data_IF_706748001924
#
_entry.id   IF_706748001924
#
_cell.length_a   1.000
_cell.length_b   1.000
_cell.length_c   1.000
_cell.angle_alpha   90.00
_cell.angle_beta   90.00
_cell.angle_gamma   90.00
#
_symmetry.space_group_name_H-M   'P 1'
#
loop_
_entity.id
_entity.type
_entity.pdbx_description
1 polymer ?
#
# COMPACT_ATOMS: atom_id res chain seq x y z
N UNK A 1 2.51 45.48 -26.74
CA UNK A 1 1.66 44.19 -26.95
C UNK A 1 2.01 43.20 -25.92
N UNK A 2 1.85 43.38 -24.86
CA UNK A 2 1.71 41.86 -23.42
C UNK A 2 1.29 40.58 -23.62
N UNK A 3 0.78 40.09 -24.28
CA UNK A 3 0.32 38.77 -24.09
C UNK A 3 -0.06 38.62 -22.20
N UNK A 4 -1.52 38.30 -22.25
CA UNK A 4 -1.54 37.82 -21.54
C UNK A 4 -1.88 36.42 -20.78
N UNK A 5 -0.48 36.04 -19.87
CA UNK A 5 -0.14 34.99 -19.64
C UNK A 5 -1.80 34.17 -18.94
N UNK A 6 -2.19 33.36 -19.70
CA UNK A 6 -3.57 32.22 -19.65
C UNK A 6 -3.86 31.47 -17.76
N UNK A 7 -4.52 32.34 -17.40
CA UNK A 7 -4.76 32.31 -15.98
C UNK A 7 -5.32 30.58 -16.02
N UNK A 8 -4.69 29.90 -15.91
CA UNK A 8 -4.95 28.34 -16.60
C UNK A 8 -6.12 28.47 -14.75
N UNK A 9 -7.22 27.89 -14.82
CA UNK A 9 -8.29 28.36 -13.86
C UNK A 9 -7.87 26.94 -12.90
N UNK A 10 -7.29 27.20 -11.75
CA UNK A 10 -6.36 26.71 -10.68
C UNK A 10 -8.13 26.05 -10.24
N UNK A 11 -8.11 24.74 -10.84
CA UNK A 11 -9.41 24.08 -9.89
C UNK A 11 -9.00 24.50 -8.35
N UNK A 12 -9.95 24.91 -7.47
CA UNK A 12 -9.51 25.13 -6.14
C UNK A 12 -9.46 23.88 -5.33
N UNK A 13 -7.87 23.57 -5.21
CA UNK A 13 -7.60 22.27 -4.15
C UNK A 13 -8.16 22.09 -2.57
N UNK A 14 -9.23 21.72 -2.78
CA UNK A 14 -10.21 21.27 -1.66
C UNK A 14 -9.54 21.20 -0.49
N UNK A 15 -8.45 20.70 -0.66
CA UNK A 15 -7.10 19.80 0.51
C UNK A 15 -5.90 20.47 0.46
N UNK A 16 -5.86 21.90 0.30
CA UNK A 16 -4.76 22.56 0.06
C UNK A 16 -3.79 22.72 0.86
N UNK A 17 -2.74 21.76 1.79
CA UNK A 17 -1.83 21.93 2.45
C UNK A 17 -1.94 23.48 3.52
N UNK A 18 -2.34 23.55 4.43
CA UNK A 18 -2.36 24.96 4.64
C UNK A 18 -1.08 26.14 5.22
N UNK A 19 0.26 25.05 5.06
CA UNK A 19 1.09 25.93 5.59
C UNK A 19 2.26 24.56 4.60
N UNK A 20 3.42 25.14 4.24
CA UNK A 20 4.28 24.63 3.20
C UNK A 20 5.63 24.06 4.95
N UNK A 21 6.28 23.07 4.12
CA UNK A 21 7.55 22.09 5.03
C UNK A 21 8.46 23.24 4.92
N UNK A 22 9.06 24.12 3.94
CA UNK A 22 9.91 24.98 4.15
C UNK A 22 9.63 25.91 4.84
N UNK A 23 8.88 26.33 5.62
CA UNK A 23 8.62 27.61 6.77
C UNK A 23 9.00 27.20 7.79
N UNK A 24 8.60 25.46 7.82
CA UNK A 24 8.53 24.88 9.27
C UNK A 24 10.60 25.47 9.98
N UNK A 25 10.69 26.38 10.83
CA UNK A 25 11.91 26.22 11.39
C UNK A 25 12.07 25.48 12.83
N UNK A 26 13.62 25.25 13.22
CA UNK A 26 13.64 24.03 14.19
C UNK A 26 14.31 25.53 15.49
N UNK A 27 13.78 25.25 16.66
CA UNK A 27 14.40 25.75 17.86
C UNK A 27 15.44 25.33 18.08
N UNK A 28 16.22 24.42 18.04
CA UNK A 28 17.32 23.65 18.07
C UNK A 28 18.22 22.51 16.98
N UNK A 29 18.97 22.95 16.57
CA UNK A 29 19.63 22.52 15.38
C UNK A 29 20.77 22.06 16.09
N UNK A 30 20.72 20.23 15.73
CA UNK A 30 21.98 19.02 16.27
C UNK A 30 23.03 19.28 15.38
N UNK A 31 23.04 19.85 13.54
CA UNK A 31 23.72 20.19 13.02
C UNK A 31 24.97 21.33 13.32
N UNK A 32 24.17 21.95 14.48
CA UNK A 32 25.38 23.21 15.33
C UNK A 32 26.26 21.82 16.29
N UNK A 33 26.46 20.53 16.35
CA UNK A 33 27.13 20.05 16.96
C UNK A 33 28.29 19.35 16.41
N UNK A 34 27.70 18.90 14.97
CA UNK A 34 28.75 18.28 13.91
C UNK A 34 27.36 18.10 12.30
N UNK A 35 28.24 18.56 11.57
CA UNK A 35 27.39 18.79 10.19
C UNK A 35 26.80 17.05 9.56
N UNK A 36 27.47 16.24 10.29
CA UNK A 36 26.82 14.66 10.00
C UNK A 36 25.04 14.93 11.12
N UNK A 37 24.76 15.35 11.49
CA UNK A 37 23.78 15.63 12.17
C UNK A 37 22.83 16.66 11.67
N UNK A 38 22.52 17.31 10.34
CA UNK A 38 22.12 17.32 9.35
C UNK A 38 21.16 16.59 9.02
N UNK A 39 20.96 15.51 8.68
CA UNK A 39 20.02 15.07 8.48
C UNK A 39 18.79 14.85 9.27
N UNK A 40 19.69 14.36 10.55
CA UNK A 40 18.50 13.77 11.96
C UNK A 40 17.51 15.28 11.80
N UNK A 41 18.48 16.68 11.76
CA UNK A 41 17.49 18.44 12.03
C UNK A 41 16.57 18.02 10.66
N UNK A 42 16.81 17.39 9.21
CA UNK A 42 16.09 17.28 8.49
C UNK A 42 14.71 16.49 8.80
N UNK A 43 15.09 15.53 9.15
CA UNK A 43 13.66 14.07 9.42
C UNK A 43 12.82 15.06 10.99
N UNK A 44 13.70 15.29 11.91
CA UNK A 44 12.77 16.50 12.69
C UNK A 44 12.47 17.42 12.85
N UNK A 45 12.34 17.79 11.72
CA UNK A 45 12.19 18.97 10.50
C UNK A 45 10.08 18.65 10.35
N UNK A 46 10.62 17.42 9.65
CA UNK A 46 9.71 16.82 8.79
C UNK A 46 8.69 16.22 9.84
N UNK A 47 9.06 15.52 11.46
CA UNK A 47 7.86 15.01 12.01
C UNK A 47 7.47 16.45 12.78
N UNK A 48 8.16 17.18 13.07
CA UNK A 48 7.32 18.60 13.26
C UNK A 48 6.47 18.91 12.71
N UNK A 49 6.58 18.82 11.38
CA UNK A 49 5.54 19.40 10.70
C UNK A 49 4.29 18.71 10.59
N UNK A 50 4.56 17.28 10.44
CA UNK A 50 3.46 16.22 10.65
C UNK A 50 2.72 16.54 11.71
N UNK A 51 3.49 16.76 12.99
CA UNK A 51 2.55 16.79 14.47
C UNK A 51 2.12 18.64 14.05
N UNK A 52 2.51 19.79 13.54
CA UNK A 52 1.32 20.67 13.19
C UNK A 52 1.03 20.48 12.78
N UNK A 53 0.70 19.71 11.36
CA UNK A 53 -0.12 19.68 10.49
C UNK A 53 -1.74 18.66 11.18
N UNK A 54 -1.13 17.54 11.53
CA UNK A 54 -2.16 16.73 12.68
C UNK A 54 -2.89 17.43 13.71
N UNK A 55 -2.43 18.31 14.51
CA UNK A 55 -3.08 19.44 15.48
C UNK A 55 -4.05 20.18 14.60
N UNK A 56 -3.79 20.57 13.52
CA UNK A 56 -4.68 21.91 13.08
C UNK A 56 -5.89 21.39 12.05
N UNK A 57 -5.57 19.79 11.56
CA UNK A 57 -6.55 19.12 11.05
C UNK A 57 -6.82 18.13 11.49
N UNK A 58 -6.87 17.52 12.43
CA UNK A 58 -7.47 16.40 12.71
C UNK A 58 -9.07 17.03 13.73
N UNK A 59 -9.84 15.96 13.05
CA UNK A 59 -11.09 16.16 13.11
C UNK A 59 -11.49 15.74 14.74
N UNK A 60 -12.32 15.62 15.07
CA UNK A 60 -13.18 14.74 16.46
C UNK A 60 -13.00 12.90 16.46
N UNK A 61 -13.26 13.00 14.68
CA UNK A 61 -12.99 11.50 14.05
C UNK A 61 -12.06 10.68 14.11
N UNK A 62 -11.11 11.73 14.11
CA UNK A 62 -9.69 11.10 14.66
C UNK A 62 -9.73 10.28 16.23
N UNK A 63 -9.99 11.36 17.12
CA UNK A 63 -9.89 11.05 18.36
C UNK A 63 -10.37 10.09 18.76
N UNK A 64 -11.88 10.01 18.25
CA UNK A 64 -12.83 8.78 18.58
C UNK A 64 -11.98 7.57 18.03
N UNK A 65 -11.49 7.55 16.68
CA UNK A 65 -11.10 6.41 16.44
C UNK A 65 -9.63 5.64 17.36
N UNK A 66 -8.85 6.62 17.73
CA UNK A 66 -7.57 6.33 18.53
C UNK A 66 -8.05 5.73 20.34
N UNK A 67 -9.39 6.46 20.47
CA UNK A 67 -10.07 6.07 21.49
C UNK A 67 -10.35 4.66 21.55
N UNK A 68 -11.04 3.96 20.81
CA UNK A 68 -12.13 2.80 20.19
C UNK A 68 -10.52 2.15 19.97
N UNK A 69 -9.22 2.39 19.14
CA UNK A 69 -8.38 1.61 19.62
C UNK A 69 -7.85 0.86 20.58
N UNK A 70 -7.40 2.04 21.34
CA UNK A 70 -6.67 2.19 22.62
C UNK A 70 -7.66 1.23 23.56
N UNK A 71 -9.12 1.50 23.05
CA UNK A 71 -9.98 1.03 24.62
C UNK A 71 -9.91 -0.95 23.80
N UNK A 72 -9.82 -1.12 22.68
CA UNK A 72 -9.74 -2.48 22.08
C UNK A 72 -8.25 -3.08 22.65
N UNK A 73 -7.61 -2.55 22.52
CA UNK A 73 -6.26 -2.80 22.65
C UNK A 73 -6.13 -3.12 24.50
N UNK A 74 -6.81 -2.02 25.22
CA UNK A 74 -6.68 -2.18 26.88
C UNK A 74 -7.44 -3.78 27.48
N UNK A 75 -8.51 -3.53 26.91
CA UNK A 75 -9.45 -4.48 27.03
C UNK A 75 -8.86 -5.72 26.52
N UNK A 76 -8.56 -6.22 25.71
CA UNK A 76 -7.54 -7.42 25.22
C UNK A 76 -6.25 -7.44 26.10
N UNK A 77 -6.04 -6.36 26.25
CA UNK A 77 -4.85 -6.83 27.18
C UNK A 77 -4.74 -7.24 28.16
N UNK A 78 -5.78 -6.38 29.36
CA UNK A 78 -6.19 -6.51 31.25
C UNK A 78 -6.47 -7.32 31.84
N UNK A 79 -6.75 -8.68 31.11
CA UNK A 79 -7.68 -9.66 31.86
C UNK A 79 -7.10 -10.42 33.14
N UNK A 80 -8.16 -10.47 33.97
CA UNK A 80 -8.02 -11.39 34.93
C UNK A 80 -7.28 -12.39 35.02
N UNK A 81 -7.71 -13.29 33.54
CA UNK A 81 -6.86 -14.15 33.38
C UNK A 81 -5.21 -14.92 33.02
N UNK A 82 -5.28 -13.91 32.14
CA UNK A 82 -3.98 -12.65 32.10
C UNK A 82 -2.97 -12.06 33.47
N UNK A 83 -3.76 -11.82 33.77
CA UNK A 83 -2.87 -11.46 35.09
C UNK A 83 -2.64 -12.53 36.15
N UNK A 84 -3.74 -13.02 36.43
CA UNK A 84 -3.68 -14.65 37.16
C UNK A 84 -2.40 -15.90 36.77
N UNK A 85 -2.32 -16.00 35.45
CA UNK A 85 -1.29 -16.88 34.97
C UNK A 85 -2.37 -17.89 34.07
N UNK A 86 -3.65 -18.16 34.67
CA UNK A 86 -4.77 -19.06 34.19
C UNK A 86 -3.92 -20.66 34.93
N UNK A 87 -5.03 -21.22 34.20
CA UNK A 87 -4.60 -23.13 34.12
C UNK A 87 -3.60 -23.62 32.72
N UNK A 88 -2.46 -23.73 33.13
CA UNK A 88 -1.72 -24.41 31.87
C UNK A 88 -1.66 -25.54 30.57
N UNK A 89 -3.08 -26.41 32.07
CA UNK A 89 -3.27 -27.98 31.94
C UNK A 89 -4.46 -27.76 30.46
N UNK A 90 -5.18 -26.76 30.13
CA UNK A 90 -6.26 -26.41 29.48
C UNK A 90 -5.74 -25.73 28.33
N UNK A 91 -6.45 -26.90 26.88
CA UNK A 91 -5.42 -25.63 25.68
C UNK A 91 -6.73 -25.57 24.98
N UNK A 92 -6.75 -24.69 23.83
CA UNK A 92 -7.57 -25.09 22.72
C UNK A 92 -8.92 -24.65 22.94
N UNK A 93 -10.17 -25.31 22.53
CA UNK A 93 -11.71 -24.77 22.77
C UNK A 93 -11.71 -25.04 24.13
N UNK A 94 -11.65 -25.93 25.10
CA UNK A 94 -11.50 -25.89 25.96
C UNK A 94 -10.72 -24.84 27.05
N UNK A 95 -9.79 -24.47 26.79
CA UNK A 95 -8.89 -23.56 27.10
C UNK A 95 -9.91 -21.73 27.20
N UNK A 96 -10.44 -21.63 26.12
CA UNK A 96 -11.25 -20.89 25.51
C UNK A 96 -12.69 -20.69 26.47
N UNK A 97 -13.50 -21.64 26.80
CA UNK A 97 -14.32 -22.11 26.94
C UNK A 97 -13.98 -21.92 28.84
N UNK A 98 -13.17 -22.26 29.32
CA UNK A 98 -12.49 -22.01 30.71
C UNK A 98 -12.39 -20.93 31.15
N UNK A 99 -12.76 -19.98 30.24
CA UNK A 99 -11.93 -18.65 30.67
C UNK A 99 -13.43 -18.19 31.60
N UNK A 100 -13.06 -17.40 32.58
CA UNK A 100 -14.37 -16.75 33.91
C UNK A 100 -14.89 -15.63 32.35
N UNK A 101 -16.46 -15.84 33.30
CA UNK A 101 -17.49 -15.36 32.29
C UNK A 101 -17.25 -13.68 32.57
N UNK A 102 -16.50 -12.93 32.89
CA UNK A 102 -16.17 -11.35 33.16
C UNK A 102 -15.02 -11.06 32.24
N UNK A 103 -13.95 -12.42 31.93
CA UNK A 103 -13.19 -12.13 30.82
C UNK A 103 -13.38 -12.28 29.58
N UNK A 104 -14.47 -13.57 29.46
CA UNK A 104 -14.63 -13.98 28.10
C UNK A 104 -15.45 -12.41 27.67
N UNK A 105 -16.42 -11.72 28.06
CA UNK A 105 -16.92 -11.03 27.93
C UNK A 105 -15.96 -9.86 27.46
N UNK A 106 -15.13 -9.66 28.29
CA UNK A 106 -14.03 -8.64 28.09
C UNK A 106 -13.27 -8.44 27.02
N UNK A 107 -13.18 -9.93 26.22
CA UNK A 107 -12.07 -10.20 25.12
C UNK A 107 -13.38 -10.03 24.17
N UNK A 108 -14.72 -10.47 23.91
CA UNK A 108 -15.94 -10.09 23.30
C UNK A 108 -15.61 -8.93 22.74
N UNK A 109 -15.61 -7.72 23.75
CA UNK A 109 -15.84 -6.41 23.55
C UNK A 109 -14.83 -5.82 22.84
N UNK A 110 -13.19 -6.41 23.70
CA UNK A 110 -12.18 -5.77 22.80
C UNK A 110 -12.44 -6.62 20.99
N UNK A 111 -12.98 -7.40 20.89
CA UNK A 111 -13.08 -7.47 19.22
C UNK A 111 -13.70 -6.91 18.81
N UNK A 112 -15.11 -6.27 19.19
CA UNK A 112 -16.11 -5.57 18.78
C UNK A 112 -15.31 -4.07 18.71
N UNK A 113 -14.53 -3.45 19.51
CA UNK A 113 -13.85 -2.37 19.59
C UNK A 113 -12.83 -2.36 18.37
N UNK A 114 -11.81 -3.32 18.15
CA UNK A 114 -11.19 -3.95 16.94
C UNK A 114 -12.12 -3.75 15.76
N UNK A 115 -13.09 -4.23 15.54
CA UNK A 115 -14.15 -4.03 14.57
C UNK A 115 -14.27 -2.70 13.89
N UNK A 116 -15.06 -2.33 15.38
CA UNK A 116 -15.51 -0.66 14.42
C UNK A 116 -14.17 0.41 14.49
N UNK A 117 -13.04 0.02 15.20
CA UNK A 117 -11.81 0.82 14.96
C UNK A 117 -11.68 0.73 13.44
N UNK A 118 -11.07 -0.36 12.79
CA UNK A 118 -10.89 -0.63 11.50
C UNK A 118 -12.11 -0.70 10.37
N UNK A 119 -13.39 -0.52 10.77
CA UNK A 119 -14.58 -0.03 10.19
C UNK A 119 -14.24 1.73 10.09
N UNK A 120 -14.05 2.38 10.62
CA UNK A 120 -13.77 3.88 10.82
C UNK A 120 -12.12 4.22 10.21
N UNK A 121 -11.27 3.40 9.71
CA UNK A 121 -10.16 3.36 9.74
C UNK A 121 -10.13 3.32 7.74
N UNK A 122 -11.07 1.83 7.61
CA UNK A 122 -11.45 1.85 6.28
C UNK A 122 -12.26 2.99 5.72
N UNK A 123 -13.78 3.35 6.78
CA UNK A 123 -14.23 4.36 6.06
C UNK A 123 -13.68 5.47 5.54
N UNK A 124 -12.79 6.04 6.51
CA UNK A 124 -12.36 7.54 6.32
C UNK A 124 -11.17 7.55 5.18
N UNK A 125 -10.41 6.71 5.14
CA UNK A 125 -9.46 6.28 4.15
C UNK A 125 -9.05 5.52 3.38
N UNK A 126 -9.79 6.25 1.69
CA UNK A 126 -9.74 5.12 1.24
C UNK A 126 -8.46 4.95 0.81
N UNK A 127 -7.98 5.57 0.11
CA UNK A 127 -6.80 5.56 -0.47
C UNK A 127 -5.59 4.68 -0.17
N UNK A 128 -5.79 4.33 1.61
CA UNK A 128 -4.81 3.78 2.42
C UNK A 128 -5.74 2.22 2.88
N UNK A 129 -6.97 1.88 2.25
CA UNK A 129 -8.14 0.22 2.74
C UNK A 129 -6.80 -0.42 3.23
N UNK A 130 -6.30 -0.94 1.66
CA UNK A 130 -5.54 -2.02 1.95
C UNK A 130 -4.17 -2.15 2.87
N UNK A 131 -3.84 -1.08 2.67
CA UNK A 131 -2.41 -1.16 3.36
C UNK A 131 -2.77 -0.25 5.07
N UNK A 132 -4.01 -0.42 5.30
CA UNK A 132 -4.31 -0.25 6.68
C UNK A 132 -4.95 -2.28 7.24
N UNK A 133 -4.70 -2.78 6.31
CA UNK A 133 -5.15 -4.14 6.91
C UNK A 133 -4.10 -5.25 6.35
N UNK A 134 -3.08 -4.57 6.12
CA UNK A 134 -1.56 -5.17 5.83
C UNK A 134 -0.88 -4.58 7.04
N UNK A 135 -0.62 -3.48 7.66
CA UNK A 135 -0.32 -3.10 8.87
C UNK A 135 -0.68 -3.62 9.69
N UNK A 136 -2.13 -4.04 10.00
CA UNK A 136 -2.97 -4.80 11.12
C UNK A 136 -2.09 -5.81 11.11
N UNK A 137 -2.50 -7.29 9.70
CA UNK A 137 -1.34 -8.35 9.59
C UNK A 137 -0.29 -8.27 9.97
N UNK A 138 0.53 -7.19 9.91
CA UNK A 138 1.97 -6.98 10.15
C UNK A 138 2.36 -7.00 12.03
N UNK A 139 1.55 -6.21 12.14
CA UNK A 139 1.46 -6.29 13.76
C UNK A 139 1.07 -7.36 14.63
N UNK A 140 0.11 -8.48 14.27
CA UNK A 140 -0.03 -9.95 14.34
C UNK A 140 0.66 -10.60 14.31
N UNK A 141 1.49 -10.46 12.87
CA UNK A 141 2.57 -11.42 12.16
C UNK A 141 3.89 -10.68 13.51
N UNK A 142 3.88 -9.80 14.01
CA UNK A 142 5.17 -9.37 15.18
C UNK A 142 5.32 -10.12 16.46
N UNK A 143 3.47 -10.11 16.73
CA UNK A 143 2.90 -11.20 17.77
C UNK A 143 3.29 -12.58 18.05
N UNK A 144 2.74 -13.51 17.18
CA UNK A 144 3.07 -14.39 16.56
C UNK A 144 4.34 -15.10 16.46
N UNK A 145 5.18 -13.80 15.63
CA UNK A 145 6.80 -14.11 15.99
C UNK A 145 7.35 -14.17 17.08
N UNK A 146 6.79 -13.49 17.72
CA UNK A 146 7.68 -13.54 19.10
C UNK A 146 6.90 -14.66 20.04
N UNK A 147 5.77 -15.01 19.88
CA UNK A 147 5.21 -16.52 20.68
C UNK A 147 6.02 -17.80 20.06
N UNK A 148 6.30 -17.33 18.91
CA UNK A 148 7.28 -18.56 18.30
C UNK A 148 8.71 -18.74 19.12
N UNK A 149 9.01 -17.20 18.82
CA UNK A 149 10.71 -16.96 20.05
C UNK A 149 10.26 -17.74 21.41
N UNK A 150 9.42 -17.30 21.99
CA UNK A 150 9.42 -17.54 23.40
C UNK A 150 9.06 -19.46 23.44
N UNK A 151 8.50 -19.77 22.31
CA UNK A 151 7.71 -21.44 23.04
C UNK A 151 8.94 -22.14 23.01
N UNK A 152 10.01 -22.31 22.89
CA UNK A 152 11.26 -23.17 23.49
C UNK A 152 11.82 -22.42 24.31
N UNK A 153 12.09 -21.52 24.64
CA UNK A 153 12.83 -20.46 25.35
C UNK A 153 11.90 -19.11 26.17
N UNK A 154 11.35 -19.54 27.33
CA UNK A 154 10.94 -18.13 28.22
C UNK A 154 11.46 -17.10 28.38
N UNK A 155 12.82 -17.01 28.08
CA UNK A 155 13.32 -15.67 28.50
C UNK A 155 14.20 -15.19 27.58
N UNK A 156 14.02 -15.48 26.38
CA UNK A 156 14.29 -14.84 25.03
C UNK A 156 14.41 -13.62 24.91
N UNK A 157 15.75 -12.81 24.61
CA UNK A 157 16.48 -13.49 23.57
C UNK A 157 17.49 -14.46 24.30
N UNK A 158 17.48 -14.24 25.58
CA UNK A 158 18.85 -14.77 26.35
C UNK A 158 18.65 -16.60 26.44
N UNK A 159 19.57 -17.23 26.42
CA UNK A 159 20.08 -18.53 26.16
C UNK A 159 18.94 -19.29 25.14
N UNK A 160 18.96 -18.75 23.67
CA UNK A 160 18.24 -19.18 22.77
C UNK A 160 19.17 -19.66 21.42
N UNK A 161 19.08 -21.12 21.44
CA UNK A 161 20.02 -21.97 20.50
C UNK A 161 19.22 -20.77 19.06
N UNK A 162 20.13 -20.73 17.70
CA UNK A 162 19.71 -20.50 16.64
C UNK A 162 18.48 -21.50 15.50
N UNK A 163 18.48 -22.57 16.17
CA UNK A 163 17.74 -23.50 16.14
C UNK A 163 16.04 -23.21 16.04
N UNK A 164 16.23 -22.77 17.50
CA UNK A 164 14.93 -22.44 17.99
C UNK A 164 14.15 -20.91 17.79
N UNK A 165 14.92 -20.21 17.22
CA UNK A 165 14.14 -18.91 16.51
C UNK A 165 13.87 -18.95 15.50
N UNK A 166 13.91 -20.15 13.85
CA UNK A 166 14.03 -20.42 12.92
C UNK A 166 12.37 -19.98 12.38
N UNK A 167 11.26 -20.34 13.32
CA UNK A 167 9.89 -19.83 12.55
C UNK A 167 9.81 -18.72 12.60
N UNK A 168 10.23 -18.17 14.26
CA UNK A 168 10.05 -16.38 14.68
C UNK A 168 11.01 -16.19 13.71
N UNK A 169 11.96 -15.98 13.07
CA UNK A 169 13.02 -15.54 11.86
C UNK A 169 12.43 -15.17 10.62
N UNK A 170 11.88 -16.16 10.45
CA UNK A 170 11.06 -16.47 8.82
C UNK A 170 9.61 -15.43 8.89
N UNK A 171 9.09 -15.68 9.77
CA UNK A 171 7.79 -14.52 10.36
C UNK A 171 8.10 -13.44 10.00
N UNK A 172 9.60 -12.44 11.31
CA UNK A 172 9.73 -11.63 11.13
C UNK A 172 10.61 -11.14 9.33
N UNK A 173 10.85 -12.13 9.25
CA UNK A 173 11.52 -11.95 7.47
C UNK A 173 10.01 -11.57 6.70
N UNK A 174 9.46 -11.77 6.86
CA UNK A 174 7.81 -11.92 5.74
C UNK A 174 7.50 -10.05 6.44
N UNK A 175 7.17 -10.13 7.72
CA UNK A 175 6.96 -8.56 8.04
C UNK A 175 7.94 -7.79 7.81
N UNK A 176 9.21 -8.03 7.82
CA UNK A 176 10.27 -6.92 7.38
C UNK A 176 9.98 -6.74 5.69
N UNK A 177 9.60 -7.75 5.38
CA UNK A 177 9.48 -7.97 3.62
C UNK A 177 8.02 -7.23 2.89
N UNK A 178 7.45 -7.19 3.84
CA UNK A 178 6.09 -6.19 3.21
C UNK A 178 5.76 -4.79 3.93
N UNK A 179 6.25 -4.80 4.90
CA UNK A 179 6.84 -3.40 5.83
C UNK A 179 7.55 -2.31 4.87
N UNK A 180 8.90 -3.22 3.94
CA UNK A 180 9.60 -2.22 2.95
C UNK A 180 8.74 -2.11 1.78
N UNK A 181 7.33 -2.98 1.47
CA UNK A 181 6.42 -2.82 -0.26
C UNK A 181 5.93 -1.74 0.23
N UNK A 182 5.27 -1.66 1.39
CA UNK A 182 4.35 -0.74 2.08
C UNK A 182 5.25 0.59 1.85
N UNK A 183 6.00 0.55 2.19
CA UNK A 183 6.97 1.81 2.12
C UNK A 183 7.24 2.13 1.19
N UNK A 184 7.96 1.64 0.34
CA UNK A 184 8.41 1.66 -0.99
C UNK A 184 6.72 1.94 -2.11
N UNK A 185 5.20 1.75 -1.73
CA UNK A 185 4.54 1.76 -2.36
C UNK A 185 3.95 2.80 -2.49
N UNK A 186 4.27 3.23 -0.83
CA UNK A 186 3.53 4.55 -0.13
C UNK A 186 4.66 5.86 -1.26
N UNK A 187 5.89 5.46 -1.34
CA UNK A 187 6.86 6.32 -1.63
C UNK A 187 6.85 7.04 -3.22
N UNK A 188 6.50 5.68 -4.00
CA UNK A 188 6.84 5.60 -5.31
C UNK A 188 5.33 6.34 -5.84
N UNK A 189 4.40 6.12 -5.19
CA UNK A 189 2.97 6.62 -5.59
C UNK A 189 2.98 8.58 -5.15
N UNK A 190 3.71 9.26 -4.25
CA UNK A 190 3.72 10.17 -3.57
C UNK A 190 4.63 10.73 -4.66
N UNK A 191 5.78 9.95 -5.33
CA UNK A 191 6.67 10.66 -6.34
C UNK A 191 5.98 10.90 -7.93
N UNK A 192 5.21 10.27 -7.83
CA UNK A 192 4.56 9.73 -9.14
C UNK A 192 3.22 10.92 -9.29
N UNK A 193 2.50 10.99 -8.12
CA UNK A 193 1.32 12.23 -7.70
C UNK A 193 2.24 13.47 -7.77
N UNK A 194 3.32 13.74 -7.10
CA UNK A 194 3.88 15.29 -7.78
C UNK A 194 4.27 15.61 -9.35
N UNK A 195 4.87 14.49 -9.88
CA UNK A 195 5.15 14.35 -10.93
C UNK A 195 3.78 14.81 -12.07
N UNK A 196 2.37 14.41 -11.74
CA UNK A 196 1.81 14.24 -12.56
C UNK A 196 1.07 15.80 -12.29
N UNK A 197 1.07 15.96 -11.13
CA UNK A 197 -0.47 17.48 -10.76
C UNK A 197 0.77 18.79 -10.18
N UNK A 198 2.06 18.73 -10.13
CA UNK A 198 2.80 19.21 -9.64
C UNK A 198 4.02 19.78 -10.86
N UNK A 199 3.84 19.23 -12.32
CA UNK A 199 4.73 19.66 -13.06
C UNK A 199 5.31 20.86 -13.47
N UNK A 200 6.72 21.37 -13.64
CA UNK A 200 7.01 22.24 -13.72
C UNK A 200 8.22 22.30 -15.13
N UNK A 201 8.65 23.47 -15.89
CA UNK A 201 9.55 23.58 -16.82
C UNK A 201 10.92 23.75 -15.95
N UNK A 202 10.67 24.22 -15.09
CA UNK A 202 11.63 24.75 -13.93
C UNK A 202 12.03 23.87 -13.01
N UNK A 203 13.58 22.95 -12.92
CA UNK A 203 14.20 21.55 -12.46
C UNK A 203 13.68 22.45 -10.42
N UNK A 204 14.17 23.50 -10.61
CA UNK A 204 14.38 23.76 -8.87
C UNK A 204 12.74 24.02 -8.55
N UNK A 205 12.16 24.44 -9.12
CA UNK A 205 10.32 24.94 -8.38
C UNK A 205 9.86 22.92 -8.38
N UNK A 206 10.80 22.40 -9.49
CA UNK A 206 10.19 21.02 -9.04
C UNK A 206 10.91 19.95 -8.19
N UNK A 207 11.78 20.44 -7.69
CA UNK A 207 12.94 19.73 -6.17
C UNK A 207 12.04 20.63 -5.16
N UNK A 208 11.20 22.05 -5.44
CA UNK A 208 10.96 22.38 -4.42
C UNK A 208 9.40 21.53 -3.87
N UNK A 209 8.56 21.53 -4.79
CA UNK A 209 7.35 20.68 -4.92
C UNK A 209 7.97 19.48 -4.80
N UNK A 210 8.63 18.74 -4.94
CA UNK A 210 9.16 17.46 -4.18
C UNK A 210 9.74 17.49 -2.94
N UNK A 211 10.26 18.43 -2.59
CA UNK A 211 10.48 18.41 -1.01
C UNK A 211 8.87 18.43 -0.24
N UNK A 212 7.94 19.40 -0.47
CA UNK A 212 6.94 20.04 -0.06
C UNK A 212 5.98 18.64 0.52
N UNK A 213 5.84 18.05 -0.58
CA UNK A 213 5.67 16.19 -0.07
C UNK A 213 6.42 15.19 -0.19
N UNK A 214 7.10 15.53 0.32
CA UNK A 214 8.28 15.11 1.18
C UNK A 214 7.57 13.82 2.51
N UNK A 215 8.20 12.03 2.17
CA UNK A 215 7.67 11.48 3.16
C UNK A 215 8.48 10.85 4.27
N UNK A 216 9.94 11.78 4.24
CA UNK A 216 11.21 11.05 4.92
C UNK A 216 10.60 11.14 6.18
N UNK A 217 10.19 12.47 6.87
CA UNK A 217 9.72 12.04 8.31
C UNK A 217 8.38 10.97 8.36
N UNK A 218 7.83 10.60 7.67
CA UNK A 218 7.10 9.06 7.61
C UNK A 218 7.56 8.26 7.44
N UNK A 219 8.60 8.02 7.24
CA UNK A 219 9.57 6.48 6.82
C UNK A 219 10.07 6.57 8.73
N UNK A 220 10.62 7.84 9.32
CA UNK A 220 10.71 7.78 10.56
C UNK A 220 9.80 7.09 11.34
N UNK A 221 8.50 8.14 11.54
CA UNK A 221 7.05 7.12 11.90
C UNK A 221 7.00 5.95 11.17
N UNK A 222 7.18 5.12 10.49
CA UNK A 222 7.09 3.83 10.28
C UNK A 222 8.12 2.71 10.75
N UNK A 223 9.60 3.43 10.75
CA UNK A 223 10.43 2.68 11.77
C UNK A 223 9.85 2.86 13.11
N UNK A 224 9.40 4.34 13.62
CA UNK A 224 8.96 4.20 15.17
C UNK A 224 7.68 3.70 15.86
N UNK A 225 6.87 3.04 14.51
CA UNK A 225 5.86 2.69 14.69
C UNK A 225 6.10 0.74 14.69
N UNK A 226 6.96 0.26 14.12
CA UNK A 226 7.62 -0.81 14.06
C UNK A 226 7.84 -1.21 15.46
N UNK A 227 9.04 -0.37 16.08
CA UNK A 227 9.69 -0.68 16.93
C UNK A 227 8.56 -0.41 18.28
N UNK A 228 8.09 0.25 18.00
CA UNK A 228 6.93 0.46 18.98
C UNK A 228 6.33 -1.12 18.77
N UNK A 229 5.74 -1.22 18.12
CA UNK A 229 4.92 -2.57 17.82
C UNK A 229 5.74 -3.73 18.10
N UNK A 230 6.73 -3.88 17.75
CA UNK A 230 7.66 -5.19 18.29
C UNK A 230 7.87 -5.24 19.97
N UNK A 231 8.46 -3.82 20.28
CA UNK A 231 8.68 -3.87 22.02
C UNK A 231 7.07 -4.29 22.54
N UNK A 232 5.91 -3.58 22.16
CA UNK A 232 4.73 -4.55 22.59
C UNK A 232 4.60 -6.06 22.73
N UNK A 233 4.88 -6.86 21.17
CA UNK A 233 4.75 -8.04 21.04
C UNK A 233 5.45 -8.45 21.95
N UNK A 234 7.01 -8.79 22.01
CA UNK A 234 7.83 -8.99 23.01
C UNK A 234 7.49 -8.71 24.07
N UNK A 235 7.07 -7.45 24.80
CA UNK A 235 7.00 -7.47 26.35
C UNK A 235 5.71 -8.61 26.76
N UNK A 236 4.71 -8.68 25.76
CA UNK A 236 3.72 -9.12 25.99
C UNK A 236 3.53 -10.44 26.18
N UNK A 237 4.60 -11.05 25.30
CA UNK A 237 4.41 -12.84 25.41
C UNK A 237 5.88 -12.74 26.00
N UNK A 238 6.54 -12.06 26.57
CA UNK A 238 7.63 -12.57 27.51
C UNK A 238 6.67 -12.39 28.53
N UNK A 239 5.48 -11.78 29.23
CA UNK A 239 4.70 -11.46 30.53
C UNK A 239 4.00 -12.76 30.23
N UNK A 240 3.73 -13.27 29.66
CA UNK A 240 2.77 -14.11 29.46
C UNK A 240 3.87 -15.63 29.67
N UNK A 241 5.28 -15.53 28.94
CA UNK A 241 6.48 -16.88 28.96
C UNK A 241 6.68 -17.23 30.21
N UNK A 242 7.17 -15.95 31.34
CA UNK A 242 7.44 -16.22 32.57
C UNK A 242 6.56 -15.90 33.44
N UNK A 243 4.73 -16.43 33.60
CA UNK A 243 3.91 -15.96 34.16
C UNK A 243 4.34 -16.74 35.75
N UNK A 244 4.90 -17.19 35.56
CA UNK A 244 6.00 -17.54 37.61
C UNK A 244 5.88 -16.41 38.22
N UNK A 245 6.68 -15.90 37.87
CA UNK A 245 7.82 -14.58 38.11
C UNK A 245 6.77 -13.47 38.45
N UNK A 246 6.49 -12.57 39.98
CA UNK A 246 5.65 -11.24 39.90
C UNK A 246 6.13 -9.95 38.96
N UNK A 247 6.54 -10.35 38.08
CA UNK A 247 7.71 -9.20 37.20
C UNK A 247 6.15 -8.35 36.19
N UNK A 248 5.48 -7.74 36.64
CA UNK A 248 4.35 -6.75 36.16
C UNK A 248 5.21 -5.29 35.44
N UNK A 249 6.58 -5.56 34.66
CA UNK A 249 7.16 -4.62 34.22
C UNK A 249 6.96 -5.00 32.88
N UNK A 250 6.78 -6.49 32.40
CA UNK A 250 7.12 -6.83 31.20
C UNK A 250 5.34 -6.46 30.30
N UNK A 251 3.90 -6.34 31.33
CA UNK A 251 2.76 -5.92 30.68
C UNK A 251 2.76 -4.31 31.05
N UNK A 252 3.44 -3.86 32.00
CA UNK A 252 3.32 -2.26 31.85
C UNK A 252 4.07 -2.18 30.63
N UNK A 253 5.32 -2.41 30.12
CA UNK A 253 5.90 -2.48 28.57
C UNK A 253 4.47 -2.53 27.74
N UNK A 254 4.36 -3.40 27.35
CA UNK A 254 3.51 -4.32 26.46
C UNK A 254 2.19 -2.88 26.73
N UNK A 255 1.32 -2.61 27.36
CA UNK A 255 0.23 -1.43 27.62
C UNK A 255 0.49 -0.28 27.36
N UNK A 256 1.87 0.21 27.43
CA UNK A 256 2.55 1.49 26.97
C UNK A 256 3.22 1.74 25.86
N UNK A 257 3.75 0.97 25.41
CA UNK A 257 4.02 0.82 24.07
C UNK A 257 2.92 0.08 23.08
N UNK A 258 1.89 -0.53 23.41
CA UNK A 258 0.54 -0.80 22.69
C UNK A 258 -0.31 0.53 22.53
N UNK A 259 -0.76 1.18 23.31
CA UNK A 259 -1.26 2.73 23.22
C UNK A 259 -0.41 3.68 22.61
N UNK A 260 0.87 3.35 22.26
CA UNK A 260 1.56 4.56 21.23
C UNK A 260 1.35 3.95 20.20
N UNK A 261 1.36 2.44 19.72
CA UNK A 261 1.23 1.83 18.28
C UNK A 261 -0.14 2.55 17.71
N UNK A 262 -0.91 3.07 18.64
CA UNK A 262 -2.10 2.89 17.97
C UNK A 262 -2.17 4.65 17.25
N UNK A 263 -1.99 5.45 17.57
CA UNK A 263 -1.71 7.00 17.00
C UNK A 263 -0.83 6.97 15.90
N UNK A 264 0.28 6.10 16.25
CA UNK A 264 1.22 6.38 15.25
C UNK A 264 1.28 5.41 14.00
N UNK A 265 0.38 4.11 14.37
CA UNK A 265 -0.76 3.73 12.79
C UNK A 265 -1.63 4.54 12.38
N UNK A 266 -2.37 4.99 13.20
CA UNK A 266 -3.59 6.17 12.08
C UNK A 266 -2.56 7.14 11.65
N UNK A 267 -1.44 7.82 12.35
CA UNK A 267 -0.68 8.87 11.91
C UNK A 267 0.13 8.15 10.40
N UNK A 268 0.48 7.03 10.58
CA UNK A 268 1.18 6.24 9.30
C UNK A 268 0.10 5.88 8.14
N UNK A 269 -1.37 6.46 8.05
CA UNK A 269 -2.45 6.02 6.96
C UNK A 269 -2.96 7.39 6.98
N UNK A 270 -2.99 8.15 8.04
CA UNK A 270 -3.72 9.55 7.48
C UNK A 270 -2.35 10.85 7.21
N UNK A 271 -1.25 10.35 6.81
CA UNK A 271 -0.75 11.47 6.40
C UNK A 271 -0.44 11.53 5.17
N UNK A 272 0.03 10.57 4.64
CA UNK A 272 0.00 9.63 2.64
C UNK A 272 -1.55 10.37 2.23
N UNK A 273 -2.25 9.53 2.99
CA UNK A 273 -3.94 10.19 2.28
C UNK A 273 -4.01 11.68 2.49
N UNK A 274 -3.45 12.40 2.93
CA UNK A 274 -3.41 13.75 3.29
C UNK A 274 -2.58 14.56 2.40
N UNK A 275 -1.81 13.90 1.64
CA UNK A 275 -0.61 14.22 0.73
C UNK A 275 -1.36 14.12 -0.42
N UNK A 276 -1.30 13.15 -0.56
CA UNK A 276 -2.12 12.42 -2.28
C UNK A 276 -3.46 12.74 -2.52
N UNK A 277 -3.98 13.43 -1.25
CA UNK A 277 -6.13 13.46 -1.75
C UNK A 277 -6.90 12.28 -1.88
N UNK A 278 -8.04 12.37 -2.08
CA UNK A 278 -9.09 11.51 -1.88
C UNK A 278 -8.73 10.77 -3.38
N UNK A 279 -8.46 10.95 -4.64
CA UNK A 279 -8.60 10.34 -6.26
C UNK A 279 -7.57 9.42 -6.37
N UNK A 280 -6.33 9.12 -5.24
CA UNK A 280 -5.27 8.50 -6.20
C UNK A 280 -4.74 6.95 -5.27
N UNK A 281 -4.82 5.94 -6.61
CA UNK A 281 -4.94 4.91 -6.52
C UNK A 281 -3.29 4.62 -6.05
N UNK A 282 -3.05 4.29 -4.44
CA UNK A 282 -1.44 3.58 -3.71
C UNK A 282 -1.26 2.33 -4.56
N UNK A 283 0.04 2.43 -5.27
CA UNK A 283 0.72 1.21 -5.97
C UNK A 283 1.88 1.48 -6.25
N UNK A 284 2.51 0.58 -6.42
CA UNK A 284 4.23 0.76 -7.03
C UNK A 284 4.33 0.73 -8.42
N UNK A 285 4.97 1.37 -8.39
CA UNK A 285 5.59 2.25 -10.19
C UNK A 285 5.62 1.30 -11.16
N UNK A 286 6.07 0.21 -10.76
CA UNK A 286 6.48 -2.26 -11.33
C UNK A 286 5.19 -1.87 -11.75
N UNK A 287 4.00 -2.22 -10.38
CA UNK A 287 2.79 -2.74 -10.98
C UNK A 287 1.62 -1.92 -11.53
N UNK A 288 1.71 -0.57 -11.85
CA UNK A 288 1.26 0.33 -12.21
C UNK A 288 1.91 0.36 -13.87
N UNK A 289 3.18 -0.16 -13.99
CA UNK A 289 3.21 -0.15 -15.24
C UNK A 289 3.04 -1.94 -16.07
N UNK A 290 2.46 -2.72 -14.77
CA UNK A 290 2.45 -4.28 -15.42
C UNK A 290 0.72 -3.89 -14.96
N UNK A 291 -0.30 -2.85 -14.58
CA UNK A 291 -1.48 -2.67 -14.88
C UNK A 291 -1.55 -2.38 -16.32
N UNK A 292 -0.83 -0.99 -16.82
CA UNK A 292 -1.10 -0.81 -18.23
C UNK A 292 -0.66 -1.85 -18.68
N UNK A 293 0.58 -2.31 -19.08
CA UNK A 293 0.85 -3.89 -19.84
C UNK A 293 -0.10 -4.63 -20.00
N UNK A 294 -1.12 -5.22 -19.10
CA UNK A 294 -2.27 -5.85 -18.99
C UNK A 294 -3.05 -5.45 -19.33
N UNK A 295 -4.00 -4.02 -19.55
CA UNK A 295 -4.32 -3.32 -20.17
C UNK A 295 -4.33 -2.87 -21.34
N UNK A 296 -3.18 -2.70 -21.92
CA UNK A 296 -3.15 -2.69 -23.03
C UNK A 296 -2.69 -3.88 -24.20
N UNK A 297 -2.77 -4.75 -23.50
CA UNK A 297 -3.04 -6.37 -24.33
C UNK A 297 -4.40 -6.09 -25.16
N UNK A 298 -5.30 -5.57 -25.29
CA UNK A 298 -6.69 -5.68 -25.14
C UNK A 298 -7.58 -4.60 -26.53
N UNK A 299 -6.73 -3.81 -26.56
CA UNK A 299 -6.92 -2.83 -27.39
C UNK A 299 -7.65 -3.13 -29.21
N UNK A 300 -8.41 -3.80 -29.10
CA UNK A 300 -9.21 -3.85 -30.58
C UNK A 300 -10.01 -2.55 -31.24
N UNK A 301 -8.82 -1.92 -32.02
CA UNK A 301 -9.25 -0.71 -32.57
C UNK A 301 -9.93 -1.34 -33.69
N UNK A 302 -11.46 -1.24 -33.95
CA UNK A 302 -12.38 -1.58 -35.15
C UNK A 302 -11.94 -0.81 -35.90
N UNK A 303 -11.33 -1.47 -37.40
CA UNK A 303 -10.85 -0.37 -38.30
C UNK A 303 -11.98 -0.34 -39.68
N UNK A 304 -12.56 0.64 -40.06
CA UNK A 304 -13.70 0.68 -41.58
C UNK A 304 -12.97 -0.33 -42.37
N UNK A 305 -11.96 -1.63 -42.33
CA UNK A 305 -11.46 -1.89 -43.60
C UNK A 305 -12.34 -2.69 -44.37
N UNK A 306 -12.45 -1.94 -45.85
CA UNK A 306 -12.73 -2.19 -47.00
C UNK A 306 -12.16 -3.11 -48.52
N UNK A 307 -12.91 -3.69 -49.00
CA UNK A 307 -12.30 -4.52 -50.33
C UNK A 307 -12.24 -2.93 -51.28
N UNK A 308 -11.02 -2.67 -51.65
CA UNK A 308 -11.06 -1.39 -52.22
C UNK A 308 -11.58 -1.63 -53.45
N UNK A 309 -11.89 -2.83 -54.19
CA UNK A 309 -12.94 -3.53 -55.61
C UNK A 309 -14.22 -3.22 -55.41
N UNK A 310 -14.44 -3.54 -54.40
CA UNK A 310 -16.24 -3.75 -54.59
C UNK A 310 -17.00 -2.67 -52.86
N UNK A 311 -15.71 -2.20 -52.09
CA UNK A 311 -16.44 -1.35 -50.81
C UNK A 311 -16.63 -2.72 -49.57
N UNK A 312 -17.00 -4.04 -49.75
CA UNK A 312 -17.22 -5.35 -48.83
C UNK A 312 -16.56 -4.51 -47.73
N UNK A 313 -17.43 -5.00 -46.54
CA UNK A 313 -16.59 -5.19 -45.35
C UNK A 313 -15.47 -6.15 -45.27
N UNK A 314 -14.27 -6.31 -44.58
CA UNK A 314 -13.54 -6.93 -44.86
C UNK A 314 -12.81 -7.02 -42.85
N UNK A 315 -13.46 -8.22 -42.20
CA UNK A 315 -12.28 -8.72 -40.87
C UNK A 315 -11.11 -8.25 -40.87
N UNK A 316 -10.82 -7.13 -40.07
CA UNK A 316 -9.30 -7.08 -39.76
C UNK A 316 -9.21 -6.23 -38.27
N UNK A 317 -7.71 -5.90 -37.64
CA UNK A 317 -7.82 -5.81 -36.34
C UNK A 317 -6.50 -5.17 -36.41
N UNK A 318 -6.08 -3.91 -36.03
CA UNK A 318 -5.10 -3.39 -36.16
C UNK A 318 -4.38 -3.54 -34.05
N UNK A 319 -3.07 -4.27 -34.31
CA UNK A 319 -2.91 -4.07 -33.15
C UNK A 319 -2.22 -2.44 -33.03
N UNK A 320 -1.57 -2.29 -31.65
CA UNK A 320 -0.97 -0.91 -31.31
C UNK A 320 0.43 -0.68 -31.27
N UNK A 321 0.65 -1.51 -32.00
CA UNK A 321 2.20 -1.74 -32.56
C UNK A 321 2.53 -1.58 -34.24
N UNK A 322 0.67 -1.16 -34.67
CA UNK A 322 0.59 -0.74 -36.04
C UNK A 322 0.48 -1.79 -37.34
N UNK A 323 0.52 -3.31 -36.48
CA UNK A 323 0.96 -4.77 -37.14
C UNK A 323 -0.53 -4.68 -37.10
N UNK A 324 -1.07 -5.58 -38.40
CA UNK A 324 -2.72 -6.26 -39.08
C UNK A 324 -2.35 -7.40 -38.66
N UNK A 325 -3.55 -7.76 -37.92
CA UNK A 325 -4.36 -8.96 -36.93
C UNK A 325 -5.46 -9.39 -38.38
N UNK A 326 -4.95 -10.65 -38.98
CA UNK A 326 -5.94 -11.41 -39.58
C UNK A 326 -6.54 -12.60 -39.13
N UNK A 327 -7.97 -12.86 -39.45
CA UNK A 327 -8.62 -14.39 -39.27
C UNK A 327 -7.45 -15.27 -39.93
N UNK A 328 -7.59 -16.55 -39.00
CA UNK A 328 -6.75 -17.66 -39.69
C UNK A 328 -7.20 -18.46 -40.98
N UNK A 329 -6.69 -18.64 -41.70
CA UNK A 329 -6.69 -19.65 -42.69
C UNK A 329 -8.12 -20.45 -42.67
N UNK A 330 -8.21 -21.19 -41.75
CA UNK A 330 -8.87 -22.45 -41.16
C UNK A 330 -10.27 -21.90 -40.64
N UNK A 331 -11.13 -22.06 -41.63
CA UNK A 331 -12.51 -21.37 -41.04
C UNK A 331 -13.36 -22.19 -39.81
N UNK A 332 -12.67 -23.09 -39.25
CA UNK A 332 -12.44 -23.80 -37.87
C UNK A 332 -11.83 -22.83 -36.79
N UNK A 333 -11.28 -22.40 -36.91
CA UNK A 333 -10.15 -21.60 -36.07
C UNK A 333 -10.67 -19.85 -36.13
N UNK A 334 -11.35 -19.52 -35.07
CA UNK A 334 -11.82 -18.21 -34.99
C UNK A 334 -10.85 -17.65 -34.53
N UNK A 335 -9.76 -17.34 -34.58
CA UNK A 335 -8.48 -16.76 -33.92
C UNK A 335 -7.53 -15.58 -34.83
N UNK A 336 -7.62 -14.76 -34.30
CA UNK A 336 -6.85 -13.54 -34.99
C UNK A 336 -4.99 -13.76 -34.74
N UNK A 337 -4.57 -13.60 -35.64
CA UNK A 337 -2.90 -13.18 -35.79
C UNK A 337 -2.22 -12.81 -36.75
N UNK A 338 -1.24 -11.64 -36.47
CA UNK A 338 -0.41 -10.77 -37.24
C UNK A 338 -0.18 -11.63 -38.54
N UNK A 339 -0.11 -11.35 -39.58
CA UNK A 339 0.15 -11.80 -40.82
C UNK A 339 1.25 -12.19 -40.91
N UNK A 340 1.53 -13.81 -41.48
CA UNK A 340 3.06 -14.47 -41.15
C UNK A 340 3.09 -15.05 -40.00
N UNK A 341 2.65 -14.88 -38.84
CA UNK A 341 2.82 -15.74 -37.57
C UNK A 341 1.84 -17.25 -37.60
N UNK A 342 2.28 -18.08 -37.13
CA UNK A 342 1.94 -19.43 -36.83
C UNK A 342 0.82 -19.69 -35.82
N UNK A 343 -0.45 -19.62 -36.47
CA UNK A 343 -1.66 -19.91 -35.41
C UNK A 343 -1.29 -20.50 -34.22
N UNK A 344 -1.45 -20.45 -32.90
CA UNK A 344 -1.00 -21.65 -31.97
C UNK A 344 -2.31 -22.62 -31.89
N UNK A 345 -3.41 -22.81 -32.07
CA UNK A 345 -4.34 -23.72 -31.99
C UNK A 345 -4.38 -24.43 -33.22
N UNK A 346 -4.43 -24.23 -34.76
CA UNK A 346 -4.30 -24.98 -35.52
C UNK A 346 -3.21 -25.55 -36.66
N UNK A 347 -1.84 -24.49 -35.84
CA UNK A 347 -0.50 -24.67 -36.64
C UNK A 347 0.00 -24.01 -37.74
N UNK A 348 -1.57 -23.55 -38.42
CA UNK A 348 -1.28 -23.10 -40.19
C UNK A 348 -0.14 -21.42 -39.80
N UNK A 349 -0.06 -21.16 -41.19
CA UNK A 349 0.26 -19.14 -40.82
C UNK A 349 -0.33 -18.54 -41.13
N UNK A 350 -0.78 -17.30 -40.77
CA UNK A 350 -1.55 -16.54 -40.37
C UNK A 350 -1.75 -15.93 -42.28
N UNK A 351 -2.48 -15.30 -43.21
CA UNK A 351 -2.35 -15.01 -44.30
C UNK A 351 -2.13 -14.24 -44.64
N UNK A 352 -1.70 -13.70 -45.71
CA UNK A 352 -1.41 -12.23 -46.11
C UNK A 352 -2.43 -11.72 -47.20
N UNK A 353 -3.18 -12.30 -47.63
CA UNK A 353 -3.98 -11.95 -48.76
C UNK A 353 -5.42 -13.08 -48.37
N UNK A 354 -6.42 -12.33 -48.69
CA UNK A 354 -7.65 -13.28 -48.56
C UNK A 354 -8.68 -12.93 -50.05
N UNK A 355 -9.39 -13.66 -50.01
CA UNK A 355 -10.02 -13.63 -51.49
C UNK A 355 -11.85 -12.76 -50.74
N UNK A 356 -12.03 -11.65 -51.41
CA UNK A 356 -13.22 -11.15 -51.16
C UNK A 356 -14.19 -12.04 -51.64
N UNK A 357 -15.40 -12.54 -51.13
CA UNK A 357 -16.43 -13.08 -51.12
C UNK A 357 -17.35 -12.40 -52.18
N UNK A 358 -17.34 -10.85 -52.07
CA UNK A 358 -17.96 -10.24 -52.94
C UNK A 358 -17.76 -9.82 -54.68
N UNK A 359 -16.78 -9.81 -54.78
CA UNK A 359 -15.75 -9.54 -55.97
C UNK A 359 -15.14 -10.44 -56.66
N UNK A 360 -14.65 -11.62 -55.88
CA UNK A 360 -13.85 -13.17 -55.94
C UNK A 360 -12.59 -12.57 -56.68
N UNK A 361 -11.72 -11.59 -55.94
CA UNK A 361 -10.75 -10.93 -56.57
C UNK A 361 -9.97 -11.07 -55.05
N UNK A 362 -8.45 -11.60 -55.47
CA UNK A 362 -7.45 -12.01 -54.59
C UNK A 362 -6.67 -10.46 -54.39
N UNK A 363 -6.89 -10.13 -52.73
CA UNK A 363 -6.00 -9.00 -52.23
C UNK A 363 -5.51 -8.88 -50.98
N UNK A 364 -4.61 -8.40 -50.74
CA UNK A 364 -4.03 -8.20 -50.05
C UNK A 364 -4.42 -7.52 -48.59
N UNK A 365 -4.10 -7.94 -47.65
CA UNK A 365 -5.18 -7.36 -46.67
C UNK A 365 -4.49 -5.82 -46.00
N UNK A 366 -3.60 -5.66 -46.24
CA UNK A 366 -2.99 -4.29 -46.07
C UNK A 366 -3.69 -2.94 -47.11
N UNK A 367 -4.51 -3.73 -48.32
CA UNK A 367 -4.86 -2.84 -49.01
C UNK A 367 -6.10 -2.30 -48.53
N UNK A 368 -6.53 -3.16 -47.77
CA UNK A 368 -8.04 -3.08 -47.40
C UNK A 368 -8.57 -2.18 -46.39
N UNK A 369 -7.06 -1.72 -45.13
CA UNK A 369 -7.06 -0.27 -44.89
C UNK A 369 -6.96 0.97 -45.40
N UNK A 370 -7.92 2.14 -45.20
CA UNK A 370 -7.62 3.84 -45.74
C UNK A 370 -6.76 4.04 -45.22
N UNK A 371 -5.14 4.45 -45.85
CA UNK A 371 -4.69 5.66 -45.88
C UNK A 371 -5.09 6.89 -45.21
N UNK A 372 -5.30 6.80 -43.84
CA UNK A 372 -5.72 7.84 -43.07
C UNK A 372 -4.36 9.24 -42.95
N UNK A 373 -3.33 8.61 -43.43
CA UNK A 373 -1.85 9.84 -43.36
C UNK A 373 -1.95 10.27 -44.67
N UNK A 374 -2.90 10.27 -45.58
CA UNK A 374 -2.60 11.51 -46.24
C UNK A 374 -2.51 13.13 -46.24
N UNK A 375 -2.66 13.94 -45.68
CA UNK A 375 -2.77 14.94 -45.14
C UNK A 375 -2.95 15.80 -44.02
#
# INVERSE_FOLDING_TARGET
MSEPSAESGVAEDIDAVPFKLRDVTLTRQASNIHPIFSKIDEIRKQCKFMIILAASSWKREYYLMIGFGILAFVLGSVSTDVISGGDTSIRGMDGLFGVASFSFFQMLLSIAAWIVFLYFVWVEFPVMRIHSITLMLLWNGMILANVFFHQNNQNFPQGSSLSDMMYGTLIMLVVIFFSYFFWKAVSDTRDLYVQIHHVHEDVRVMEQNMYEYSLNGWGAVLIGWFTAAFISAWSGVNFIATRNNDDFFGLFIHIASGIIVIPLFLGLIWYPQKMLGINTKISTSAALTAEIEMQQGQLNLATDAKCPECSSPVEVSLQLDGQIAVPCKNPACETFGVIGSVCLTCGDEHPSRFNCQSCNTNIPYVDSIPDTEAW
#
